data_IF_367101184180
#
_entry.id   IF_367101184180
#
_cell.length_a   1.000
_cell.length_b   1.000
_cell.length_c   1.000
_cell.angle_alpha   90.00
_cell.angle_beta   90.00
_cell.angle_gamma   90.00
#
_symmetry.space_group_name_H-M   'P 1'
#
loop_
_entity.id
_entity.type
_entity.pdbx_description
1 polymer ?
#
# COMPACT_ATOMS: atom_id res chain seq x y z
N UNK A 1 9.73 4.73 -18.05
CA UNK A 1 9.68 4.64 -16.48
C UNK A 1 8.22 3.57 -16.50
N UNK A 2 8.19 2.16 -16.59
CA UNK A 2 7.20 1.59 -16.15
C UNK A 2 6.27 1.69 -15.21
N UNK A 3 4.95 2.61 -15.31
CA UNK A 3 3.64 2.76 -14.35
C UNK A 3 3.37 1.16 -14.19
N UNK A 4 3.69 0.94 -12.55
CA UNK A 4 3.89 -0.35 -11.76
C UNK A 4 2.22 -0.70 -12.29
N UNK A 5 1.25 -1.40 -12.89
CA UNK A 5 0.47 -1.56 -13.36
C UNK A 5 -0.46 -2.46 -11.95
N UNK A 6 -1.47 -2.27 -10.59
CA UNK A 6 -1.89 -2.38 -10.09
C UNK A 6 -2.79 -3.47 -10.68
N UNK A 7 -2.45 -4.63 -11.35
CA UNK A 7 -3.05 -5.73 -11.80
C UNK A 7 -3.57 -7.00 -11.33
N UNK A 8 -2.60 -7.32 -9.78
CA UNK A 8 -3.11 -8.29 -9.45
C UNK A 8 -2.72 -7.84 -7.86
N UNK A 9 -3.54 -7.37 -7.33
CA UNK A 9 -3.37 -7.33 -5.81
C UNK A 9 -3.73 -9.56 -5.71
N UNK A 10 -2.81 -9.25 -4.56
CA UNK A 10 -2.61 -10.65 -3.81
C UNK A 10 -3.26 -10.94 -2.92
N UNK A 11 -4.50 -11.78 -3.23
CA UNK A 11 -5.56 -12.33 -2.31
C UNK A 11 -5.45 -13.52 -1.85
N UNK A 12 -4.42 -14.03 -1.70
CA UNK A 12 -4.14 -15.55 -0.84
C UNK A 12 -4.40 -15.74 -0.02
N UNK A 13 -4.20 -14.31 1.04
CA UNK A 13 -3.92 -14.44 2.87
C UNK A 13 -4.28 -12.86 3.12
N UNK A 14 -5.02 -12.78 4.05
CA UNK A 14 -5.21 -12.03 4.73
C UNK A 14 -4.68 -11.52 6.49
N UNK A 15 -4.22 -10.62 6.44
CA UNK A 15 -3.49 -9.71 7.59
C UNK A 15 -4.12 -8.39 8.21
N UNK A 16 -4.11 -8.78 9.82
CA UNK A 16 -4.23 -7.84 10.28
C UNK A 16 -2.73 -6.02 10.38
N UNK A 17 -3.78 -5.20 10.34
CA UNK A 17 -2.63 -3.70 10.20
C UNK A 17 -1.30 -4.48 10.50
N UNK A 18 -1.32 -4.77 11.92
CA UNK A 18 -0.29 -4.19 12.45
C UNK A 18 1.34 -5.36 11.91
N UNK A 19 1.00 -6.97 10.74
CA UNK A 19 1.44 -7.59 10.37
C UNK A 19 1.47 -7.07 8.73
N UNK A 20 0.73 -6.79 7.99
CA UNK A 20 0.57 -5.80 7.20
C UNK A 20 1.14 -4.68 7.04
N UNK A 21 1.42 -3.62 7.87
CA UNK A 21 2.36 -2.59 7.97
C UNK A 21 3.84 -3.22 8.15
N UNK A 22 4.22 -4.49 9.05
CA UNK A 22 5.90 -4.81 8.66
C UNK A 22 6.19 -5.03 7.70
N UNK A 23 5.07 -5.77 6.50
CA UNK A 23 5.45 -5.90 5.36
C UNK A 23 5.30 -4.91 4.71
N UNK A 24 4.89 -3.61 4.45
CA UNK A 24 5.03 -2.37 3.97
C UNK A 24 6.29 -1.91 4.08
N UNK A 25 6.99 -1.94 4.98
CA UNK A 25 8.25 -1.92 5.61
C UNK A 25 9.54 -2.59 4.58
N UNK A 26 8.81 -3.79 4.18
CA UNK A 26 9.81 -4.63 3.28
C UNK A 26 9.51 -4.40 2.19
N UNK A 27 9.37 -3.27 1.30
CA UNK A 27 8.77 -2.56 0.46
C UNK A 27 7.77 -3.46 -0.38
N UNK A 28 6.83 -3.95 0.31
CA UNK A 28 5.98 -4.51 -0.59
C UNK A 28 4.44 -3.90 -0.56
N UNK A 29 3.55 -3.92 -1.23
CA UNK A 29 2.14 -2.80 -1.37
C UNK A 29 1.17 -3.75 -0.80
N UNK A 30 1.11 -2.60 0.09
CA UNK A 30 -0.46 -3.53 0.93
C UNK A 30 -1.94 -2.91 0.90
N UNK A 31 -2.57 -3.52 0.68
CA UNK A 31 -4.01 -3.29 0.32
C UNK A 31 -5.25 -3.46 0.95
N UNK A 32 -6.27 -2.37 1.42
CA UNK A 32 -7.19 -2.25 2.23
C UNK A 32 -7.81 -3.12 1.82
N UNK A 33 -8.47 -4.33 2.29
CA UNK A 33 -10.01 -5.05 1.79
C UNK A 33 -11.05 -4.19 1.99
N UNK A 34 -11.25 -3.01 3.20
CA UNK A 34 -12.62 -2.47 3.04
C UNK A 34 -13.01 -1.30 2.34
N UNK A 35 -11.65 -0.55 1.72
CA UNK A 35 -11.26 0.34 1.07
C UNK A 35 -11.31 0.73 -0.51
N UNK A 36 -10.37 -0.92 -0.57
CA UNK A 36 -9.40 -0.98 -1.61
C UNK A 36 -8.17 -0.17 -1.82
N UNK A 37 -7.84 0.53 -1.09
CA UNK A 37 -6.54 1.62 -1.27
C UNK A 37 -5.42 0.93 -1.13
N UNK A 38 -4.87 0.92 -2.13
CA UNK A 38 -3.13 0.12 -2.32
C UNK A 38 -2.24 1.42 -1.54
N UNK A 39 -1.12 0.67 -0.79
CA UNK A 39 -0.23 1.69 -0.39
C UNK A 39 1.04 0.99 -0.72
N UNK A 40 2.14 1.71 -0.45
CA UNK A 40 3.42 1.67 -0.89
C UNK A 40 4.42 2.49 0.15
N UNK A 41 5.75 2.60 0.21
CA UNK A 41 6.42 3.04 1.05
C UNK A 41 7.47 3.41 -0.52
N UNK A 42 7.52 4.64 -1.01
CA UNK A 42 8.77 5.19 -1.77
C UNK A 42 9.84 5.64 -1.11
N UNK A 43 11.16 5.34 -1.02
CA UNK A 43 12.46 5.26 -0.49
C UNK A 43 13.19 6.62 -1.28
N UNK A 44 13.80 7.61 -0.52
CA UNK A 44 14.23 8.26 -1.28
C UNK A 44 15.90 8.69 -0.88
N UNK A 45 16.71 9.05 -2.09
CA UNK A 45 18.18 9.65 -1.28
C UNK A 45 18.67 10.67 -0.46
N UNK A 46 18.80 10.04 0.47
CA UNK A 46 18.30 10.54 2.06
C UNK A 46 17.77 9.92 2.93
N UNK A 47 17.52 8.63 2.31
CA UNK A 47 17.24 7.98 3.41
C UNK A 47 15.79 8.28 4.05
N UNK A 48 15.00 9.36 3.06
CA UNK A 48 13.81 9.92 3.77
C UNK A 48 12.60 8.61 2.78
N UNK A 49 11.50 8.11 3.48
CA UNK A 49 10.63 7.37 3.17
C UNK A 49 9.41 8.23 3.10
N UNK A 50 8.36 7.91 1.86
CA UNK A 50 6.94 8.41 2.13
C UNK A 50 6.30 7.38 1.44
N UNK A 51 5.14 7.50 2.56
CA UNK A 51 3.83 6.81 1.98
C UNK A 51 3.46 7.21 1.04
N UNK A 52 2.63 6.67 -0.16
CA UNK A 52 2.31 6.90 -1.25
C UNK A 52 0.83 6.36 -1.20
N UNK A 53 -0.04 5.83 -1.61
CA UNK A 53 -1.46 5.61 -1.91
C UNK A 53 -1.90 5.62 -3.53
N UNK A 54 -2.25 4.73 -4.04
CA UNK A 54 -2.39 4.72 -5.14
C UNK A 54 -4.15 5.24 -5.61
N UNK A 55 -4.18 6.25 -6.42
CA UNK A 55 -5.15 7.24 -6.87
C UNK A 55 -5.91 6.52 -8.01
N UNK A 56 -6.70 5.62 -8.06
CA UNK A 56 -7.20 4.89 -9.43
C UNK A 56 -7.75 5.92 -10.44
N UNK A 57 -8.34 6.76 -9.87
CA UNK A 57 -8.72 7.75 -10.94
C UNK A 57 -7.99 8.20 -11.90
N UNK A 58 -6.67 9.15 -11.28
CA UNK A 58 -5.28 9.17 -12.21
C UNK A 58 -4.60 8.22 -12.41
N UNK A 59 -4.74 6.81 -12.22
CA UNK A 59 -3.33 5.69 -12.08
C UNK A 59 -2.50 6.06 -11.92
N UNK A 60 -2.24 6.63 -10.55
CA UNK A 60 -1.12 7.16 -10.16
C UNK A 60 -0.85 6.90 -8.41
N UNK A 61 0.56 6.93 -8.34
CA UNK A 61 0.83 7.28 -6.85
C UNK A 61 1.15 8.55 -6.27
N UNK A 62 0.01 8.75 -5.05
CA UNK A 62 0.53 10.03 -4.72
C UNK A 62 1.01 10.18 -3.08
N UNK A 63 1.49 11.34 -3.16
CA UNK A 63 2.29 11.23 -1.48
C UNK A 63 0.81 11.69 -0.65
N UNK A 64 0.85 10.53 0.69
CA UNK A 64 -0.40 10.77 1.48
C UNK A 64 0.29 10.66 2.71
N UNK A 65 0.11 11.36 3.38
CA UNK A 65 0.50 11.52 5.31
C UNK A 65 0.06 10.46 6.26
N UNK A 66 -1.65 9.81 5.67
CA UNK A 66 -2.25 9.38 6.62
C UNK A 66 -2.69 7.90 5.70
N UNK A 67 -3.19 6.98 6.85
CA UNK A 67 -4.03 6.04 6.08
C UNK A 67 -5.17 6.37 7.25
N UNK A 68 -6.97 5.57 6.36
CA UNK A 68 -7.88 5.81 6.92
C UNK A 68 -8.13 4.85 8.41
N UNK A 69 -8.50 5.62 9.43
CA UNK A 69 -8.78 4.60 10.81
C UNK A 69 -9.83 3.40 10.91
N UNK A 70 -10.70 4.03 9.48
CA UNK A 70 -11.29 2.11 9.18
C UNK A 70 -10.34 1.15 8.56
N UNK A 71 -9.63 1.51 7.80
CA UNK A 71 -8.56 0.57 7.09
C UNK A 71 -7.70 0.15 7.88
N UNK A 72 -6.88 1.00 9.19
CA UNK A 72 -6.44 0.17 10.46
C UNK A 72 -7.33 -0.66 10.83
N UNK A 73 -8.18 -0.56 10.82
CA UNK A 73 -9.38 -1.61 12.33
C UNK A 73 -9.64 -2.96 10.90
N UNK A 74 -9.64 -2.97 9.67
CA UNK A 74 -9.34 -4.25 8.74
C UNK A 74 -8.44 -4.71 8.61
N UNK A 75 -8.51 -5.86 7.46
CA UNK A 75 -7.76 -6.81 6.78
C UNK A 75 -7.24 -6.34 6.02
N UNK A 76 -6.00 -6.83 5.84
CA UNK A 76 -5.14 -6.32 4.74
C UNK A 76 -4.45 -7.43 3.93
N UNK A 77 -4.43 -7.23 2.21
CA UNK A 77 -3.65 -8.03 1.24
C UNK A 77 -2.48 -7.48 1.23
N UNK A 78 -1.48 -8.60 0.55
CA UNK A 78 0.46 -7.67 0.67
C UNK A 78 0.39 -8.96 -0.10
N UNK A 79 0.91 -7.56 -1.52
CA UNK A 79 1.40 -7.71 -2.69
C UNK A 79 2.72 -7.66 -2.72
N UNK A 80 3.41 -8.31 -3.71
CA UNK A 80 5.00 -8.02 -3.54
C UNK A 80 5.35 -7.16 -4.59
N UNK A 81 5.90 -6.22 -4.35
CA UNK A 81 6.12 -4.91 -5.70
C UNK A 81 7.05 -5.34 -6.32
#
# INVERSE_FOLDING_TARGET
MQDLIINKVDKTKEYDFSTAYDRLLEENIITSIDTKNSYRLDRFVGGKVKLKFYNPTILRWQNTDYMLSKEILGKWYVTKN
#
